data_IF_401548280850
#
_entry.id   IF_401548280850
#
_cell.length_a   1.000
_cell.length_b   1.000
_cell.length_c   1.000
_cell.angle_alpha   90.00
_cell.angle_beta   90.00
_cell.angle_gamma   90.00
#
_symmetry.space_group_name_H-M   'P 1'
#
loop_
_entity.id
_entity.type
_entity.pdbx_description
1 polymer ?
#
# COMPACT_ATOMS: atom_id res chain seq x y z
N UNK A 1 -12.69 10.42 -7.01
CA UNK A 1 -11.82 9.36 -6.62
C UNK A 1 -11.27 9.08 -5.12
N UNK A 2 -11.43 8.25 -4.30
CA UNK A 2 -11.03 7.50 -3.49
C UNK A 2 -9.57 6.61 -3.43
N UNK A 3 -8.75 7.23 -2.69
CA UNK A 3 -7.25 6.77 -2.49
C UNK A 3 -6.86 6.13 -1.09
N UNK A 4 -6.21 5.09 -0.92
CA UNK A 4 -5.07 5.25 0.47
C UNK A 4 -4.64 6.50 0.67
N UNK A 5 -3.85 6.77 1.97
CA UNK A 5 -2.88 7.50 2.05
C UNK A 5 -1.74 6.76 3.00
N UNK A 6 -0.38 6.28 2.71
CA UNK A 6 0.27 5.82 2.95
C UNK A 6 1.89 6.26 3.58
N UNK A 7 2.27 5.70 4.38
CA UNK A 7 3.82 6.15 4.54
C UNK A 7 4.81 5.07 4.66
N UNK A 8 5.49 5.41 3.65
CA UNK A 8 6.31 4.04 3.33
C UNK A 8 8.01 3.80 4.71
N UNK A 9 8.09 5.31 5.09
CA UNK A 9 8.76 5.04 6.27
C UNK A 9 8.20 5.66 7.40
N UNK A 10 8.07 5.53 8.61
CA UNK A 10 7.81 6.36 9.81
C UNK A 10 7.71 8.03 9.45
N UNK A 11 8.80 8.37 9.58
CA UNK A 11 9.48 9.65 9.13
C UNK A 11 8.92 10.61 7.87
N UNK A 12 8.06 10.40 7.10
CA UNK A 12 8.15 10.52 5.97
C UNK A 12 6.42 11.37 6.44
N UNK A 13 6.04 12.26 5.41
CA UNK A 13 4.26 12.48 5.27
C UNK A 13 3.57 11.96 4.68
N UNK A 14 2.01 11.54 4.87
CA UNK A 14 1.32 10.79 4.29
C UNK A 14 1.19 11.18 2.86
N UNK A 15 1.62 10.33 1.86
CA UNK A 15 1.06 10.18 0.70
C UNK A 15 0.25 9.78 0.13
N UNK A 16 -0.92 10.38 -1.12
CA UNK A 16 -1.68 9.81 -2.04
C UNK A 16 -1.14 7.64 -2.47
N UNK A 17 -1.77 6.87 -2.36
CA UNK A 17 -1.45 6.00 -2.41
C UNK A 17 -2.60 5.10 -3.86
N UNK A 18 -2.01 5.33 -4.92
CA UNK A 18 -2.72 5.01 -5.77
C UNK A 18 -3.06 3.64 -6.79
N UNK A 19 -1.91 2.93 -6.06
CA UNK A 19 -1.65 1.28 -6.27
C UNK A 19 -2.42 0.39 -5.54
N UNK A 20 -2.49 -1.54 -6.00
CA UNK A 20 -2.89 -2.04 -5.07
C UNK A 20 -1.74 -2.90 -4.18
N UNK A 21 -2.06 -2.98 -3.23
CA UNK A 21 -0.96 -4.05 -1.69
C UNK A 21 -1.76 -5.61 -2.41
N UNK A 22 -1.09 -6.54 -3.45
CA UNK A 22 -2.16 -7.68 -3.38
C UNK A 22 -2.26 -8.46 -2.00
N UNK A 23 -3.38 -9.45 -1.74
CA UNK A 23 -3.65 -9.83 -0.39
C UNK A 23 -4.00 -8.98 1.00
N UNK A 24 -4.25 -7.72 0.31
CA UNK A 24 -4.72 -6.53 1.26
C UNK A 24 -6.09 -5.73 0.87
N UNK A 25 -6.81 -5.68 1.83
CA UNK A 25 -8.21 -5.22 1.79
C UNK A 25 -8.16 -3.88 2.83
N UNK A 26 -8.30 -3.02 2.42
CA UNK A 26 -8.89 -1.81 3.30
C UNK A 26 -9.87 -1.42 3.88
N UNK A 27 -10.55 -1.84 5.11
CA UNK A 27 -11.72 -1.30 5.94
C UNK A 27 -11.37 0.22 6.55
N UNK A 28 -12.55 1.21 6.16
CA UNK A 28 -12.34 2.14 6.47
C UNK A 28 -12.77 2.06 7.73
N UNK A 29 -12.40 3.65 8.78
CA UNK A 29 -12.16 3.24 10.18
C UNK A 29 -11.16 2.95 10.59
N UNK A 30 -9.97 2.53 9.97
CA UNK A 30 -8.55 1.91 10.49
C UNK A 30 -7.70 2.51 9.53
N UNK A 31 -6.41 2.27 10.84
CA UNK A 31 -5.03 2.49 10.42
C UNK A 31 -4.17 1.36 10.55
N UNK A 32 -3.14 0.89 9.51
CA UNK A 32 -2.66 -0.26 9.47
C UNK A 32 -0.99 -0.27 9.51
N UNK A 33 -0.41 -0.98 10.10
CA UNK A 33 1.09 -1.03 9.58
C UNK A 33 1.16 -2.15 8.79
N UNK A 34 1.57 -2.54 7.89
CA UNK A 34 1.68 -3.12 7.30
C UNK A 34 3.19 -4.02 6.64
N UNK A 35 3.70 -5.20 6.97
CA UNK A 35 4.66 -5.27 5.85
C UNK A 35 4.72 -5.82 4.67
N UNK A 36 5.04 -5.27 3.69
CA UNK A 36 5.19 -5.37 2.33
C UNK A 36 6.46 -5.50 1.30
N UNK A 37 6.17 -6.53 0.42
CA UNK A 37 7.47 -6.93 -0.48
C UNK A 37 7.14 -5.71 -1.74
N UNK A 38 8.09 -5.43 -2.32
CA UNK A 38 8.08 -4.09 -3.16
C UNK A 38 8.80 -5.00 -4.51
N UNK A 39 8.15 -5.40 -5.60
CA UNK A 39 8.77 -5.61 -6.79
C UNK A 39 8.74 -4.82 -8.17
N UNK A 40 10.10 -4.71 -8.57
CA UNK A 40 9.77 -3.82 -9.73
C UNK A 40 9.38 -5.08 -10.91
N UNK A 41 8.36 -4.59 -12.06
CA UNK A 41 7.67 -5.07 -12.76
C UNK A 41 8.64 -4.17 -14.30
N UNK A 42 9.19 -5.42 -14.91
CA UNK A 42 9.86 -4.69 -16.16
C UNK A 42 8.65 -4.85 -17.54
N UNK A 43 8.65 -3.61 -18.37
CA UNK A 43 7.96 -3.42 -19.36
C UNK A 43 6.38 -3.48 -18.40
N UNK A 44 6.06 -2.21 -17.63
CA UNK A 44 4.81 -2.58 -17.17
C UNK A 44 3.64 -2.29 -18.03
N UNK A 45 2.19 -2.34 -18.09
CA UNK A 45 1.29 -1.99 -18.45
C UNK A 45 1.02 -0.39 -18.98
N UNK A 46 0.79 0.21 -19.95
CA UNK A 46 0.91 1.83 -19.84
C UNK A 46 0.25 2.05 -19.18
N UNK A 47 -0.73 1.74 -18.44
CA UNK A 47 -1.69 1.98 -17.32
C UNK A 47 -1.78 1.26 -15.89
N UNK A 48 -0.38 0.82 -15.80
CA UNK A 48 -0.06 0.27 -14.45
C UNK A 48 1.11 0.62 -13.44
N UNK A 49 1.40 0.18 -12.51
CA UNK A 49 2.68 0.64 -11.89
C UNK A 49 4.05 -0.25 -11.94
N UNK A 50 4.78 0.14 -12.37
CA UNK A 50 5.92 -0.45 -12.50
C UNK A 50 6.49 -0.86 -11.41
N UNK A 51 5.73 -0.56 -10.50
CA UNK A 51 6.28 -1.49 -8.47
C UNK A 51 4.88 -2.40 -8.77
N UNK A 52 4.63 -3.95 -8.30
CA UNK A 52 4.27 -4.76 -7.24
C UNK A 52 4.46 -4.19 -5.84
N UNK A 53 3.12 -4.54 -5.18
CA UNK A 53 3.32 -4.66 -3.66
C UNK A 53 2.42 -5.65 -3.43
N UNK A 54 3.02 -6.47 -2.36
CA UNK A 54 2.42 -7.94 -1.94
C UNK A 54 2.03 -7.65 -0.53
N UNK A 55 1.52 -8.29 0.20
CA UNK A 55 1.24 -8.08 2.25
C UNK A 55 2.03 -9.36 1.64
N UNK A 56 2.87 -9.12 2.49
CA UNK A 56 4.00 -10.10 3.51
C UNK A 56 3.31 -10.65 4.74
N UNK A 57 2.60 -8.99 5.80
CA UNK A 57 2.23 -9.29 6.89
C UNK A 57 1.71 -8.05 7.51
N UNK A 58 0.91 -8.49 8.15
CA UNK A 58 0.10 -7.09 9.46
C UNK A 58 -0.28 -7.11 10.22
N UNK A 59 1.08 -6.05 10.83
CA UNK A 59 1.54 -6.06 11.73
C UNK A 59 0.76 -5.61 12.99
N UNK A 60 0.14 -4.42 12.47
CA UNK A 60 -1.15 -3.69 13.67
C UNK A 60 -2.38 -3.46 12.49
N UNK A 61 -3.59 -3.30 13.07
CA UNK A 61 -4.75 -2.73 12.74
C UNK A 61 -5.58 -2.57 13.92
N UNK A 62 -5.23 -0.72 13.70
CA UNK A 62 -6.16 0.20 14.73
C UNK A 62 -7.20 0.55 14.52
N UNK A 63 -8.73 0.75 14.94
CA UNK A 63 -9.62 1.52 14.82
C UNK A 63 -9.06 2.80 15.51
N UNK A 64 -9.49 3.47 14.43
CA UNK A 64 -9.65 5.14 14.04
C UNK A 64 -10.82 5.32 15.17
#
# INVERSE_FOLDING_TARGET
>A
MKCLQVKENASENWSNFYSNIEGFTYEPGYEYVLKVKTEKIDNPPADASSIKYTLVEQVSKTKK
#
